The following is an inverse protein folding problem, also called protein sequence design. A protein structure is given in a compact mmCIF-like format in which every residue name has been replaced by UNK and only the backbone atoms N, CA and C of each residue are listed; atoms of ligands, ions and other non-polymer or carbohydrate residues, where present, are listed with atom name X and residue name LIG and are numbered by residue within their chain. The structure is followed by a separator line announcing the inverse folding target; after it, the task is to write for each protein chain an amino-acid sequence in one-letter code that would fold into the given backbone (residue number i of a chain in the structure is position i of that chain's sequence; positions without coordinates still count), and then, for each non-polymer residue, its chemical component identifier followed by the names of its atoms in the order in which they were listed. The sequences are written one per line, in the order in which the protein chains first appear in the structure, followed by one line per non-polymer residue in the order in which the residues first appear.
data_IF_883638122290
#
_entry.id   IF_883638122290
#
_cell.length_a   1.000
_cell.length_b   1.000
_cell.length_c   1.000
_cell.angle_alpha   90.00
_cell.angle_beta   90.00
_cell.angle_gamma   90.00
#
_symmetry.space_group_name_H-M   'P 1'
#
loop_
_entity.id
_entity.type
_entity.pdbx_description
1 polymer ?
#
# COMPACT_ATOMS: atom_id res chain seq x y z
N UNK A 1 -22.70 5.04 -0.39
CA UNK A 1 -22.59 4.82 0.66
C UNK A 1 -21.06 5.74 1.04
N UNK A 2 -20.78 7.18 0.92
CA UNK A 2 -19.86 7.54 0.86
C UNK A 2 -18.17 7.36 0.90
N UNK A 3 -18.48 6.74 2.54
CA UNK A 3 -16.81 5.77 2.46
C UNK A 3 -16.54 4.63 2.40
N UNK A 4 -17.08 4.01 1.40
CA UNK A 4 -16.94 2.52 0.87
C UNK A 4 -15.72 2.72 -0.65
N UNK A 5 -16.89 3.63 -1.18
CA UNK A 5 -15.52 4.16 -2.31
C UNK A 5 -13.88 4.54 -2.20
N UNK A 6 -14.17 5.24 -0.88
CA UNK A 6 -12.77 6.08 -0.79
C UNK A 6 -12.05 5.25 -0.22
N UNK A 7 -11.97 3.70 0.63
CA UNK A 7 -11.29 2.99 0.75
C UNK A 7 -11.01 1.72 -0.18
N UNK A 8 -11.68 1.74 -1.41
CA UNK A 8 -11.41 0.86 -2.51
C UNK A 8 -10.30 1.47 -3.54
N UNK A 9 -10.93 2.99 -3.27
CA UNK A 9 -9.52 3.74 -3.62
C UNK A 9 -8.22 3.55 -3.99
N UNK A 10 -8.12 4.01 -2.16
CA UNK A 10 -6.84 3.39 -1.10
C UNK A 10 -6.68 2.51 -1.82
N UNK A 11 -7.03 1.40 -1.41
CA UNK A 11 -6.53 -0.17 -1.95
C UNK A 11 -6.05 -0.44 -3.24
N UNK A 12 -6.58 0.36 -3.94
CA UNK A 12 -6.10 0.33 -5.60
C UNK A 12 -4.83 1.21 -6.13
N UNK A 13 -4.71 2.27 -4.98
CA UNK A 13 -3.75 3.51 -4.71
C UNK A 13 -2.03 2.40 -4.56
N UNK A 14 -2.80 1.88 -3.09
CA UNK A 14 -1.49 1.29 -3.09
C UNK A 14 -0.80 0.00 -3.26
N UNK A 15 -1.93 -0.67 -4.18
CA UNK A 15 -1.75 -2.09 -4.84
C UNK A 15 -0.93 -1.27 -5.78
N UNK A 16 -1.17 -0.21 -7.14
CA UNK A 16 -0.35 0.26 -7.77
C UNK A 16 1.23 0.99 -7.77
N UNK A 17 1.03 1.22 -6.54
CA UNK A 17 2.43 1.79 -5.72
C UNK A 17 3.73 0.90 -5.80
N UNK A 18 3.26 -0.13 -5.40
CA UNK A 18 3.85 -1.65 -4.94
C UNK A 18 4.26 -2.59 -6.35
N UNK A 19 2.97 -2.63 -7.55
CA UNK A 19 3.20 -2.92 -8.71
C UNK A 19 4.56 -1.96 -9.28
N UNK A 20 4.27 -0.89 -9.61
CA UNK A 20 5.62 -0.06 -10.07
C UNK A 20 6.73 -0.05 -9.50
N UNK A 21 6.93 -0.44 -7.69
CA UNK A 21 8.03 -0.26 -6.88
C UNK A 21 9.02 -1.57 -7.56
N UNK A 22 7.88 -2.83 -7.69
CA UNK A 22 8.61 -3.72 -8.17
C UNK A 22 8.92 -4.12 -9.70
N UNK A 23 8.21 -3.47 -10.60
CA UNK A 23 8.39 -2.69 -11.89
C UNK A 23 9.89 -2.34 -12.23
N UNK A 24 9.91 -1.10 -11.47
CA UNK A 24 10.90 -0.38 -11.45
C UNK A 24 12.01 -0.75 -11.07
N UNK A 25 12.33 -2.37 -9.67
CA UNK A 25 13.14 -2.59 -9.07
C UNK A 25 14.19 -3.90 -9.86
N UNK A 26 13.56 -4.24 -11.46
CA UNK A 26 14.04 -4.90 -12.10
C UNK A 26 13.10 -6.24 -11.42
N UNK A 27 12.75 -6.71 -10.21
CA UNK A 27 12.14 -8.11 -9.77
C UNK A 27 10.98 -8.55 -11.00
N UNK A 28 10.47 -7.80 -11.94
CA UNK A 28 9.61 -8.25 -12.99
C UNK A 28 9.94 -8.63 -14.32
N UNK A 29 10.19 -9.65 -14.28
CA UNK A 29 10.59 -10.79 -15.49
C UNK A 29 9.17 -10.82 -16.07
N UNK A 30 8.69 -10.46 -17.81
CA UNK A 30 7.82 -10.73 -18.07
C UNK A 30 7.35 -12.60 -18.28
N UNK A 31 6.15 -12.16 -17.28
CA UNK A 31 5.99 -14.04 -16.73
C UNK A 31 5.02 -14.79 -15.48
N UNK A 32 5.52 -13.42 -14.83
CA UNK A 32 4.56 -13.39 -13.23
C UNK A 32 3.80 -12.43 -13.21
N UNK A 33 2.76 -12.02 -13.67
CA UNK A 33 2.14 -10.87 -13.70
C UNK A 33 0.76 -11.15 -12.64
N UNK A 34 0.89 -12.59 -12.52
CA UNK A 34 -0.41 -13.15 -11.78
C UNK A 34 -0.39 -13.16 -10.38
N UNK A 35 1.36 -13.20 -9.91
CA UNK A 35 2.21 -13.44 -8.64
C UNK A 35 2.32 -12.07 -8.32
N UNK A 36 2.92 -11.39 -9.21
CA UNK A 36 2.93 -9.59 -8.48
C UNK A 36 1.86 -9.39 -8.31
N UNK A 37 0.38 -9.39 -8.59
CA UNK A 37 -0.78 -9.04 -8.51
C UNK A 37 -1.18 -9.61 -7.61
N UNK A 38 -1.37 -11.06 -6.94
CA UNK A 38 -1.50 -11.15 -5.72
C UNK A 38 -0.60 -11.02 -4.57
N UNK A 39 0.89 -10.75 -4.69
CA UNK A 39 1.54 -10.26 -4.04
C UNK A 39 1.54 -8.46 -3.45
N UNK A 40 0.92 -7.89 -4.46
CA UNK A 40 0.53 -6.61 -4.23
C UNK A 40 -0.69 -6.32 -3.96
N UNK A 41 -1.70 -7.38 -3.75
CA UNK A 41 -3.05 -7.16 -2.89
C UNK A 41 -2.79 -7.54 -1.68
N UNK A 42 -1.98 -8.90 -1.11
CA UNK A 42 -1.78 -9.19 0.50
C UNK A 42 -1.16 -7.91 0.83
N UNK A 43 0.45 -7.34 0.34
CA UNK A 43 0.64 -6.18 1.17
C UNK A 43 0.26 -4.87 1.31
N UNK A 44 -1.02 -4.78 0.44
CA UNK A 44 -1.99 -4.12 0.26
C UNK A 44 -3.07 -3.52 1.27
N UNK A 45 -3.26 -5.25 1.26
CA UNK A 45 -4.79 -5.72 2.62
C UNK A 45 -3.90 -5.12 3.80
N UNK A 46 -2.52 -5.72 4.28
CA UNK A 46 -1.23 -5.39 5.48
C UNK A 46 -1.26 -3.92 5.67
N UNK A 47 -0.85 -3.23 4.92
CA UNK A 47 -0.79 -1.81 4.70
C UNK A 47 -1.89 -0.54 5.10
N UNK A 48 -3.24 -1.35 4.80
CA UNK A 48 -4.70 -0.70 4.90
C UNK A 48 -4.84 -1.23 6.45
N UNK A 49 -5.14 -2.53 6.85
CA UNK A 49 -4.84 -2.76 8.00
C UNK A 49 -4.08 -1.85 9.29
N UNK A 50 -2.33 -1.55 8.75
CA UNK A 50 -1.88 -1.02 9.95
C UNK A 50 -2.43 0.74 9.71
N UNK A 51 -2.57 1.30 8.54
CA UNK A 51 -3.52 2.21 8.53
C UNK A 51 -4.79 2.37 9.55
N UNK A 52 -5.60 1.33 9.77
CA UNK A 52 -6.61 1.43 10.47
C UNK A 52 -6.01 1.66 12.35
N UNK A 53 -5.42 0.63 12.50
CA UNK A 53 -5.14 1.28 13.78
C UNK A 53 -4.08 2.42 14.01
N UNK A 54 -3.69 3.27 12.86
CA UNK A 54 -3.70 4.85 13.33
C UNK A 54 -4.07 5.33 12.12
N UNK A 55 -4.67 6.29 11.77
CA UNK A 55 -5.20 6.95 11.13
C UNK A 55 -4.84 8.15 10.36
N UNK A 56 -3.57 8.41 11.53
CA UNK A 56 -2.80 10.04 11.88
C UNK A 56 -1.47 9.79 10.94
N UNK A 57 -1.49 8.30 10.75
CA UNK A 57 0.46 8.24 10.28
C UNK A 57 1.24 8.23 11.27
N UNK A 58 1.79 6.89 11.23
CA UNK A 58 2.75 7.34 12.77
C UNK A 58 3.85 8.35 12.82
N UNK A 59 3.66 9.45 13.31
CA UNK A 59 4.59 10.16 13.33
C UNK A 59 5.13 10.38 15.02
N UNK A 60 5.01 9.23 15.27
CA UNK A 60 5.46 9.22 17.20
C UNK A 60 6.71 9.50 17.30
N UNK A 61 7.53 10.62 16.72
CA UNK A 61 8.82 11.27 17.21
C UNK A 61 9.02 12.21 16.57
N UNK A 62 8.72 13.45 17.05
CA UNK A 62 9.80 14.12 17.68
C UNK A 62 9.17 15.53 18.85
N UNK A 63 9.70 14.52 19.73
CA UNK A 63 9.69 16.02 20.81
C UNK A 63 11.31 16.63 20.20
N UNK A 64 10.81 17.84 19.62
CA UNK A 64 11.40 18.94 19.46
C UNK A 64 11.25 19.45 21.24
N UNK A 65 12.27 18.61 22.02
CA UNK A 65 12.43 19.64 23.35
C UNK A 65 13.35 20.58 22.95
N UNK A 66 12.92 22.17 23.36
CA UNK A 66 13.58 23.10 23.07
C UNK A 66 14.92 23.68 23.44
#
# INVERSE_FOLDING_TARGET
MPGAEVRIIQSQVIKAIIIQAMVQSGVVMTGNADRIEAGAEAASNEILEEMKKDPSGGNRERPMDK
#
